data_IF_120634867684
#
_entry.id   IF_120634867684
#
_cell.length_a   1.000
_cell.length_b   1.000
_cell.length_c   1.000
_cell.angle_alpha   90.00
_cell.angle_beta   90.00
_cell.angle_gamma   90.00
#
_symmetry.space_group_name_H-M   'P 1'
#
loop_
_entity.id
_entity.type
_entity.pdbx_description
1 polymer ?
#
# COMPACT_ATOMS: atom_id res chain seq x y z
N UNK A 1 -1.06 26.30 -36.38
CA UNK A 1 -2.06 25.67 -35.34
C UNK A 1 -1.42 24.48 -34.71
N UNK A 2 -0.17 24.07 -34.23
CA UNK A 2 0.08 22.90 -34.27
C UNK A 2 -0.32 22.01 -32.74
N UNK A 3 -1.17 21.21 -33.36
CA UNK A 3 -1.33 20.19 -32.22
C UNK A 3 -0.73 19.15 -31.43
N UNK A 4 -0.26 19.60 -30.27
CA UNK A 4 0.94 18.81 -29.68
C UNK A 4 -0.25 17.52 -28.68
N UNK A 5 0.06 16.28 -29.46
CA UNK A 5 -0.60 14.80 -29.07
C UNK A 5 0.40 14.93 -28.34
N UNK A 6 -0.11 14.91 -26.59
CA UNK A 6 0.41 14.11 -25.49
C UNK A 6 0.29 13.20 -25.60
N UNK A 7 1.01 11.98 -26.12
CA UNK A 7 1.08 10.57 -25.62
C UNK A 7 1.26 10.37 -23.80
N UNK A 8 0.42 10.07 -23.36
CA UNK A 8 0.43 10.02 -21.73
C UNK A 8 0.87 8.16 -21.79
N UNK A 9 2.04 7.68 -21.89
CA UNK A 9 2.63 6.28 -21.39
C UNK A 9 3.12 6.85 -20.02
N UNK A 10 2.54 5.95 -18.64
CA UNK A 10 3.09 6.12 -17.35
C UNK A 10 2.04 6.65 -16.75
N UNK A 11 1.52 5.79 -15.74
CA UNK A 11 0.78 6.71 -14.95
C UNK A 11 1.35 7.74 -14.05
N UNK A 12 2.64 8.31 -14.11
CA UNK A 12 2.94 9.73 -13.08
C UNK A 12 2.60 10.74 -13.18
N UNK A 13 1.32 11.37 -14.06
CA UNK A 13 0.71 12.25 -13.39
C UNK A 13 -0.22 12.52 -12.97
N UNK A 14 -1.00 11.65 -12.52
CA UNK A 14 -1.99 11.74 -11.44
C UNK A 14 -1.29 11.75 -10.13
N UNK A 15 -0.21 10.91 -10.02
CA UNK A 15 0.69 10.38 -8.90
C UNK A 15 1.17 11.72 -7.98
N UNK A 16 1.76 12.78 -9.17
CA UNK A 16 2.01 14.42 -8.67
C UNK A 16 0.85 14.99 -7.92
N UNK A 17 -0.05 14.67 -9.00
CA UNK A 17 -1.49 15.33 -8.32
C UNK A 17 -1.82 14.94 -6.82
N UNK A 18 -1.87 13.55 -6.94
CA UNK A 18 -2.36 12.90 -5.54
C UNK A 18 -1.28 13.37 -4.63
N UNK A 19 -0.15 13.90 -4.30
CA UNK A 19 0.71 14.02 -3.75
C UNK A 19 0.71 15.60 -3.48
N UNK A 20 0.56 16.44 -4.50
CA UNK A 20 0.35 17.66 -4.53
C UNK A 20 -1.02 18.10 -4.04
N UNK A 21 -2.22 17.41 -4.12
CA UNK A 21 -3.51 17.75 -2.92
C UNK A 21 -2.96 16.92 -1.70
N UNK A 22 -2.63 16.69 -1.47
CA UNK A 22 -2.01 16.22 0.38
C UNK A 22 -1.00 16.57 0.99
N UNK A 23 -0.12 17.32 -0.04
CA UNK A 23 1.32 18.48 0.62
C UNK A 23 0.18 20.09 0.70
N UNK A 24 -0.27 19.88 -0.13
CA UNK A 24 -0.84 21.85 -0.40
C UNK A 24 -2.18 21.55 0.92
N UNK A 25 -3.14 20.55 1.15
CA UNK A 25 -4.10 20.37 2.32
C UNK A 25 -3.18 20.12 3.31
N UNK A 26 -2.97 21.03 4.48
CA UNK A 26 -1.96 20.82 5.59
C UNK A 26 -3.68 20.56 6.49
N UNK A 27 -4.24 19.48 6.22
CA UNK A 27 -5.09 19.58 6.90
C UNK A 27 -5.47 18.00 7.35
N UNK A 28 -4.99 17.71 8.72
CA UNK A 28 -5.64 16.97 9.74
C UNK A 28 -6.89 17.19 10.56
N UNK A 29 -8.21 17.11 9.29
CA UNK A 29 -9.11 17.52 9.57
C UNK A 29 -10.19 17.25 8.79
N UNK A 30 -10.44 16.83 7.45
CA UNK A 30 -11.07 16.58 6.77
C UNK A 30 -11.23 15.42 5.97
N UNK A 31 -10.76 14.31 6.49
CA UNK A 31 -11.31 12.76 5.94
C UNK A 31 -11.99 11.97 6.58
N UNK A 32 -13.27 12.83 6.75
CA UNK A 32 -14.15 11.91 8.10
C UNK A 32 -15.68 11.38 7.18
N UNK A 33 -16.12 10.65 6.75
CA UNK A 33 -17.41 10.48 6.39
C UNK A 33 -18.47 10.63 7.14
N UNK A 34 -19.44 11.23 6.34
CA UNK A 34 -20.86 11.56 7.01
C UNK A 34 -21.31 10.21 7.40
N UNK A 35 -22.69 10.74 8.18
CA UNK A 35 -23.76 9.13 8.41
C UNK A 35 -24.31 8.80 6.79
N UNK A 36 -24.78 10.35 6.39
CA UNK A 36 -25.27 9.54 5.20
C UNK A 36 -24.69 8.60 4.41
N UNK A 37 -23.62 8.68 3.86
CA UNK A 37 -22.78 8.18 2.96
C UNK A 37 -22.48 6.86 3.90
N UNK A 38 -22.34 6.80 4.78
CA UNK A 38 -21.77 5.40 5.64
C UNK A 38 -23.71 4.56 5.83
N UNK A 39 -24.36 5.22 5.99
CA UNK A 39 -25.65 4.43 5.59
C UNK A 39 -26.26 4.00 4.48
N UNK A 40 -25.92 4.82 3.01
CA UNK A 40 -26.14 5.01 1.66
C UNK A 40 -25.47 4.11 0.77
N UNK A 41 -24.06 3.68 1.56
CA UNK A 41 -23.28 3.06 0.76
C UNK A 41 -24.00 1.52 0.46
N UNK A 42 -24.03 0.53 -0.71
CA UNK A 42 -24.26 -0.17 -1.14
C UNK A 42 -23.73 -1.27 -0.43
N UNK A 43 -24.58 -2.12 0.31
CA UNK A 43 -23.95 -3.78 1.09
C UNK A 43 -23.22 -4.43 0.44
N UNK A 44 -22.90 -4.77 -1.19
CA UNK A 44 -21.83 -4.83 -1.96
C UNK A 44 -20.46 -4.33 -1.37
N UNK A 45 -20.73 -2.95 -1.84
CA UNK A 45 -19.71 -2.44 -1.71
C UNK A 45 -18.66 -2.18 -0.05
N UNK A 46 -19.70 -2.04 0.66
CA UNK A 46 -19.35 -2.24 1.59
C UNK A 46 -18.36 -3.15 2.46
N UNK A 47 -19.56 -4.66 1.70
CA UNK A 47 -18.35 -5.95 1.87
C UNK A 47 -16.81 -5.89 1.22
N UNK A 48 -17.04 -5.50 0.36
CA UNK A 48 -15.46 -5.11 -0.69
C UNK A 48 -14.65 -4.54 0.25
N UNK A 49 -15.05 -3.59 0.89
CA UNK A 49 -14.45 -2.85 1.43
C UNK A 49 -13.86 -3.26 3.23
N UNK A 50 -14.73 -3.93 3.82
CA UNK A 50 -14.46 -4.58 4.98
C UNK A 50 -13.48 -5.94 4.35
N UNK A 51 -13.59 -6.68 3.40
CA UNK A 51 -12.30 -7.57 3.35
C UNK A 51 -11.10 -7.16 2.85
N UNK A 52 -10.84 -6.35 2.27
CA UNK A 52 -10.09 -5.76 1.92
C UNK A 52 -9.10 -4.93 2.88
N UNK A 53 -9.72 -3.90 3.91
CA UNK A 53 -9.30 -3.88 5.10
C UNK A 53 -8.82 -4.34 6.16
N UNK A 54 -9.39 -5.81 6.33
CA UNK A 54 -9.12 -6.93 7.15
C UNK A 54 -8.07 -7.66 6.39
N UNK A 55 -7.48 -7.83 5.11
CA UNK A 55 -6.49 -8.68 4.53
C UNK A 55 -5.32 -7.18 4.25
N UNK A 56 -5.46 -6.31 4.84
CA UNK A 56 -4.62 -5.33 4.89
C UNK A 56 -4.24 -4.85 6.50
N UNK A 57 -4.74 -5.36 7.23
CA UNK A 57 -4.50 -5.43 8.88
C UNK A 57 -4.07 -6.75 9.11
N UNK A 58 -3.73 -8.07 8.14
CA UNK A 58 -2.88 -9.26 8.58
C UNK A 58 -1.31 -8.94 8.75
N UNK A 59 -1.33 -8.62 10.28
CA UNK A 59 0.38 -8.24 10.33
C UNK A 59 1.33 -9.46 10.38
N UNK A 60 0.76 -10.56 9.98
CA UNK A 60 1.48 -11.94 9.49
C UNK A 60 2.08 -11.34 7.91
N UNK A 61 1.09 -11.01 6.99
CA UNK A 61 1.99 -10.25 5.75
C UNK A 61 3.13 -9.55 5.54
N UNK A 62 3.14 -8.76 6.81
CA UNK A 62 3.90 -7.53 6.78
C UNK A 62 5.18 -8.54 7.40
N UNK A 63 5.39 -9.57 8.81
CA UNK A 63 6.34 -9.39 8.43
C UNK A 63 7.09 -11.04 8.16
N UNK A 64 6.29 -11.79 7.20
CA UNK A 64 6.92 -12.65 6.22
C UNK A 64 7.39 -11.54 5.09
N UNK A 65 6.90 -10.18 4.67
CA UNK A 65 7.33 -9.54 3.77
C UNK A 65 8.95 -9.44 4.21
N UNK A 66 8.96 -8.36 5.78
CA UNK A 66 9.98 -8.12 6.15
C UNK A 66 11.04 -9.14 6.59
N UNK A 67 10.90 -10.37 6.48
CA UNK A 67 11.91 -11.25 6.68
C UNK A 67 12.46 -11.70 5.67
N UNK A 68 11.24 -12.03 4.49
CA UNK A 68 11.92 -12.14 3.01
C UNK A 68 13.18 -10.79 2.85
N UNK A 69 12.36 -9.71 2.85
CA UNK A 69 13.68 -8.70 2.72
C UNK A 69 15.17 -8.58 3.84
N UNK A 70 14.81 -9.29 4.79
CA UNK A 70 16.38 -9.59 5.80
C UNK A 70 16.74 -10.38 4.70
N UNK A 71 16.55 -11.25 4.51
CA UNK A 71 16.96 -12.63 3.24
C UNK A 71 17.44 -12.01 2.48
N UNK A 72 16.98 -11.57 1.73
CA UNK A 72 16.88 -10.63 0.12
C UNK A 72 18.71 -9.92 0.41
N UNK A 73 18.53 -9.24 1.20
CA UNK A 73 19.69 -8.64 1.58
C UNK A 73 20.89 -9.03 2.52
N UNK A 74 20.63 -10.18 2.97
CA UNK A 74 21.70 -11.31 3.57
C UNK A 74 22.17 -11.70 1.92
N UNK A 75 21.62 -12.25 1.29
CA UNK A 75 22.21 -12.62 -0.52
C UNK A 75 22.81 -11.81 -1.09
N UNK A 76 22.31 -10.59 -1.23
CA UNK A 76 23.11 -9.18 -1.87
C UNK A 76 24.53 -9.19 -1.30
N UNK A 77 24.74 -8.78 0.15
CA UNK A 77 25.94 -8.99 1.10
C UNK A 77 26.60 -10.19 0.67
N UNK A 78 26.48 -11.09 0.93
CA UNK A 78 27.32 -12.37 0.01
C UNK A 78 27.63 -12.11 -1.17
N UNK A 79 26.69 -11.71 -2.25
CA UNK A 79 26.97 -11.45 -3.38
C UNK A 79 28.59 -10.28 -3.81
N UNK A 80 28.13 -9.23 -3.12
CA UNK A 80 29.37 -8.21 -3.11
C UNK A 80 30.25 -8.98 -2.49
N UNK A 81 30.45 -9.88 -1.11
CA UNK A 81 31.95 -10.18 -0.61
C UNK A 81 32.33 -11.75 -1.78
N UNK A 82 31.57 -12.04 -2.15
CA UNK A 82 31.93 -13.29 -3.68
C UNK A 82 32.78 -12.16 -4.37
N UNK A 83 32.30 -11.51 -5.02
CA UNK A 83 33.23 -10.75 -6.30
C UNK A 83 34.67 -10.41 -6.00
N UNK A 84 35.05 -10.37 -4.76
CA UNK A 84 36.49 -10.12 -4.06
C UNK A 84 37.17 -11.28 -3.80
N UNK A 85 36.34 -12.97 -4.05
CA UNK A 85 37.41 -14.20 -3.80
C UNK A 85 37.03 -15.25 -4.34
N UNK A 86 37.98 -16.17 -5.42
CA UNK A 86 37.59 -17.23 -6.17
C UNK A 86 37.44 -17.92 -5.24
N UNK A 87 35.74 -18.39 -5.56
CA UNK A 87 34.75 -19.48 -5.31
C UNK A 87 33.84 -20.36 -5.99
N UNK A 88 33.81 -21.45 -5.28
CA UNK A 88 32.86 -22.15 -6.61
C UNK A 88 31.94 -22.34 -7.14
N UNK A 89 31.74 -22.66 -8.49
CA UNK A 89 30.28 -22.59 -9.29
C UNK A 89 28.92 -22.83 -7.97
N UNK A 90 29.17 -23.89 -7.46
CA UNK A 90 28.16 -24.23 -6.80
C UNK A 90 27.25 -23.09 -5.23
N UNK A 91 28.37 -22.63 -4.99
CA UNK A 91 28.27 -21.43 -3.80
C UNK A 91 27.25 -20.15 -5.00
N UNK A 92 27.89 -19.57 -6.07
CA UNK A 92 27.34 -18.75 -7.00
C UNK A 92 25.79 -19.07 -7.47
N UNK A 93 25.60 -20.69 -7.48
CA UNK A 93 24.38 -21.21 -7.86
C UNK A 93 23.45 -20.72 -7.20
N UNK A 94 23.61 -21.38 -5.59
CA UNK A 94 23.01 -21.73 -4.47
C UNK A 94 22.18 -19.88 -4.24
N UNK A 95 23.56 -18.96 -4.23
CA UNK A 95 23.24 -17.70 -3.96
C UNK A 95 21.81 -16.97 -4.89
N UNK A 96 22.06 -17.15 -6.01
CA UNK A 96 21.00 -16.86 -7.13
C UNK A 96 19.84 -17.00 -7.31
N UNK A 97 19.96 -18.49 -6.69
CA UNK A 97 18.34 -19.24 -6.22
C UNK A 97 17.80 -18.77 -5.11
N UNK A 98 18.78 -18.54 -4.08
CA UNK A 98 18.16 -17.75 -2.85
C UNK A 98 17.81 -16.47 -3.45
N UNK A 99 18.25 -15.52 -3.92
CA UNK A 99 17.61 -14.33 -4.39
C UNK A 99 16.27 -14.53 -5.22
N UNK A 100 16.38 -15.18 -6.69
CA UNK A 100 14.95 -14.99 -6.87
C UNK A 100 14.02 -15.96 -6.20
N UNK A 101 14.50 -16.63 -5.92
CA UNK A 101 13.12 -17.21 -4.51
C UNK A 101 12.69 -15.92 -4.02
N UNK A 102 13.90 -15.26 -2.86
CA UNK A 102 13.45 -14.21 -2.47
C UNK A 102 12.14 -13.28 -2.59
N UNK A 103 12.41 -12.90 -4.81
CA UNK A 103 11.38 -12.14 -5.36
C UNK A 103 10.52 -12.81 -5.50
N UNK A 104 10.46 -14.15 -6.04
CA UNK A 104 9.02 -14.70 -6.06
C UNK A 104 8.28 -14.67 -5.21
N UNK A 105 8.54 -14.97 -3.90
CA UNK A 105 7.85 -14.73 -2.93
C UNK A 105 7.48 -14.07 -2.23
N UNK A 106 8.11 -12.35 -2.31
CA UNK A 106 7.87 -11.33 -2.30
C UNK A 106 6.59 -10.94 -3.42
N UNK A 107 6.72 -11.18 -4.41
CA UNK A 107 5.81 -10.73 -5.11
C UNK A 107 4.55 -11.24 -4.96
N UNK A 108 4.57 -12.68 -4.62
CA UNK A 108 3.36 -13.66 -4.34
C UNK A 108 2.50 -12.94 -3.14
N UNK A 109 3.42 -12.20 -1.90
CA UNK A 109 2.84 -11.74 -0.92
C UNK A 109 2.10 -10.13 -1.35
N UNK A 110 2.96 -9.69 -1.95
CA UNK A 110 2.22 -8.27 -2.56
C UNK A 110 1.14 -7.92 -3.34
N UNK A 111 1.15 -9.16 -3.84
CA UNK A 111 -0.42 -9.54 -5.09
C UNK A 111 -1.44 -9.21 -3.88
N UNK A 112 -1.79 -9.61 -2.50
CA UNK A 112 -2.78 -9.76 -1.94
C UNK A 112 -2.77 -8.36 -1.50
N UNK A 113 -1.76 -7.44 -1.14
CA UNK A 113 -1.81 -5.96 -0.78
C UNK A 113 -2.65 -5.31 -1.99
N UNK A 114 -2.13 -5.37 -2.93
CA UNK A 114 -2.51 -4.98 -4.32
C UNK A 114 -3.71 -4.95 -4.48
N UNK A 115 -4.49 -6.23 -4.63
CA UNK A 115 -5.80 -6.39 -4.73
C UNK A 115 -6.52 -6.06 -3.41
N UNK A 116 -6.01 -5.90 -2.43
CA UNK A 116 -6.97 -5.30 -1.73
C UNK A 116 -7.30 -3.58 -1.73
N UNK A 117 -5.90 -2.82 -2.02
CA UNK A 117 -5.65 -1.89 -2.47
C UNK A 117 -6.51 -0.80 -3.64
N UNK A 118 -7.11 -2.21 -4.61
CA UNK A 118 -7.71 -1.78 -5.85
C UNK A 118 -8.98 -2.14 -4.91
N UNK A 119 -9.46 -2.87 -4.16
CA UNK A 119 -10.72 -2.91 -3.88
C UNK A 119 -10.95 -1.70 -3.26
N UNK A 120 -10.37 -1.23 -2.30
CA UNK A 120 -10.43 -0.23 -1.41
C UNK A 120 -10.49 1.37 -2.53
N UNK A 121 -9.64 0.92 -3.91
CA UNK A 121 -10.00 2.31 -4.63
C UNK A 121 -10.64 2.28 -5.46
N UNK A 122 -11.50 1.13 -5.65
CA UNK A 122 -12.58 0.62 -6.73
C UNK A 122 -13.99 1.31 -5.35
N UNK A 123 -14.22 0.88 -4.41
CA UNK A 123 -15.14 1.63 -3.33
C UNK A 123 -15.03 3.37 -3.62
N UNK A 124 -13.60 3.51 -3.34
CA UNK A 124 -13.57 5.05 -3.21
C UNK A 124 -14.06 5.79 -4.30
N UNK A 125 -13.70 5.12 -5.64
CA UNK A 125 -14.48 5.63 -6.97
C UNK A 125 -15.76 5.26 -6.90
N UNK A 126 -16.27 4.62 -6.61
CA UNK A 126 -18.08 4.50 -6.14
C UNK A 126 -18.86 5.26 -5.47
N UNK A 127 -18.19 6.35 -4.45
CA UNK A 127 -18.17 7.32 -3.70
C UNK A 127 -18.52 8.27 -4.35
N UNK A 128 -17.22 8.76 -4.93
CA UNK A 128 -16.77 9.65 -6.08
C UNK A 128 -17.79 10.17 -7.00
N UNK A 129 -17.88 8.86 -7.49
CA UNK A 129 -19.01 8.86 -8.93
C UNK A 129 -20.93 8.75 -9.02
N UNK A 130 -21.02 8.19 -7.54
CA UNK A 130 -22.42 7.89 -7.53
C UNK A 130 -23.26 9.18 -6.86
N UNK A 131 -24.51 8.55 -6.42
CA UNK A 131 -25.39 9.93 -6.13
C UNK A 131 -25.19 10.27 -4.69
N UNK A 132 -24.01 10.27 -4.57
CA UNK A 132 -24.42 11.17 -3.29
C UNK A 132 -23.79 12.71 -2.95
N UNK A 133 -23.89 13.21 -2.08
CA UNK A 133 -23.22 14.67 -2.10
C UNK A 133 -22.44 14.91 -2.12
N UNK A 134 -21.83 16.40 -3.03
CA UNK A 134 -20.85 17.17 -3.47
C UNK A 134 -19.31 16.52 -2.27
N UNK A 135 -19.61 16.75 -0.83
CA UNK A 135 -18.92 16.90 0.28
C UNK A 135 -18.58 15.32 -0.02
N UNK A 136 -19.56 14.09 0.21
CA UNK A 136 -19.20 13.29 0.43
C UNK A 136 -18.91 12.51 -1.37
N UNK A 137 -18.47 13.07 -2.26
CA UNK A 137 -17.48 12.93 -3.57
C UNK A 137 -16.35 13.34 -3.32
N UNK A 138 -16.52 14.63 -2.66
CA UNK A 138 -15.16 14.46 -1.92
C UNK A 138 -14.19 13.55 -1.50
N UNK A 139 -14.95 12.74 0.06
CA UNK A 139 -14.47 11.74 0.75
C UNK A 139 -14.21 10.69 0.04
N UNK A 140 -14.63 10.33 -1.34
CA UNK A 140 -14.53 8.77 -2.31
C UNK A 140 -13.30 9.38 -2.56
N UNK A 141 -12.91 10.92 -3.00
CA UNK A 141 -12.05 10.81 -4.32
C UNK A 141 -10.15 11.03 -3.13
N UNK A 142 -10.37 11.49 -1.95
CA UNK A 142 -9.62 11.57 -0.74
C UNK A 142 -8.97 10.08 -0.63
N UNK A 143 -10.45 9.20 -0.69
CA UNK A 143 -9.86 7.69 -0.30
C UNK A 143 -9.68 6.80 -1.34
N UNK A 144 -9.34 7.35 -3.04
CA UNK A 144 -8.77 6.79 -3.83
C UNK A 144 -7.24 7.66 -3.31
N UNK A 145 -6.94 8.82 -3.46
CA UNK A 145 -5.84 9.73 -3.61
C UNK A 145 -4.84 8.68 -2.25
N UNK A 146 -5.69 8.52 -0.94
CA UNK A 146 -5.00 7.26 0.22
C UNK A 146 -4.59 6.23 -0.16
N UNK A 147 -5.44 5.35 -1.35
CA UNK A 147 -4.65 4.07 -1.27
C UNK A 147 -4.16 4.32 -2.72
N UNK A 148 -4.11 5.14 -3.96
CA UNK A 148 -2.96 5.24 -4.51
C UNK A 148 -1.52 5.89 -3.78
N UNK A 149 -1.53 5.96 -2.93
CA UNK A 149 -0.14 6.86 -2.24
C UNK A 149 0.19 5.40 -1.54
N UNK A 150 -0.87 4.66 -0.85
CA UNK A 150 -0.68 3.47 -0.28
C UNK A 150 0.33 2.47 -1.36
N UNK A 151 -0.48 2.38 -2.51
CA UNK A 151 0.04 1.48 -3.39
C UNK A 151 1.60 1.96 -4.08
N UNK A 152 1.52 3.31 -4.19
CA UNK A 152 3.20 3.31 -4.69
C UNK A 152 3.69 3.59 -3.59
N UNK A 153 3.68 3.79 -1.96
CA UNK A 153 4.90 3.24 -0.90
C UNK A 153 5.11 1.95 -0.75
N UNK A 154 4.20 0.75 -1.44
CA UNK A 154 4.50 -0.46 -1.20
C UNK A 154 5.46 -1.19 -2.52
N UNK A 155 5.18 -0.48 -3.32
CA UNK A 155 5.60 -0.39 -4.98
C UNK A 155 7.08 -0.32 -4.27
N UNK A 156 7.70 0.70 -3.77
CA UNK A 156 8.65 1.71 -3.97
C UNK A 156 9.62 0.94 -2.94
N UNK A 157 8.85 0.50 -1.24
CA UNK A 157 9.60 -0.55 -0.61
C UNK A 157 9.83 -2.04 -0.99
N UNK A 158 9.35 -2.63 -2.28
CA UNK A 158 9.83 -3.35 -3.22
C UNK A 158 11.21 -3.24 -4.04
N UNK A 159 10.70 -2.15 -4.49
CA UNK A 159 12.03 -1.65 -5.29
C UNK A 159 13.22 -1.57 -4.26
N UNK A 160 13.21 -0.50 -3.45
CA UNK A 160 14.19 -0.38 -2.06
C UNK A 160 14.81 -1.83 -1.63
N UNK A 161 14.01 -2.96 -1.35
CA UNK A 161 14.35 -3.63 -1.28
C UNK A 161 15.50 -4.70 -1.91
N UNK A 162 14.68 -4.64 -3.31
CA UNK A 162 15.36 -5.44 -4.40
C UNK A 162 16.83 -4.60 -4.88
N UNK A 163 17.15 -3.44 -4.44
CA UNK A 163 18.43 -2.49 -5.26
C UNK A 163 19.27 -2.21 -3.76
N UNK A 164 18.90 -2.72 -2.40
CA UNK A 164 19.74 -2.44 -0.86
C UNK A 164 20.41 -3.32 -1.00
N UNK A 165 21.90 -2.87 -1.00
CA UNK A 165 22.81 -3.76 -0.88
C UNK A 165 23.31 -3.79 0.31
N UNK A 166 22.70 -3.16 1.80
CA UNK A 166 22.77 -3.02 3.20
C UNK A 166 21.80 -2.77 4.20
N UNK A 167 21.60 -3.67 5.07
CA UNK A 167 20.35 -3.57 5.69
C UNK A 167 20.54 -2.11 6.73
N UNK A 168 21.57 -1.69 6.63
CA UNK A 168 21.68 -0.13 7.10
C UNK A 168 21.41 0.99 6.36
N UNK A 169 21.73 0.51 5.21
CA UNK A 169 21.12 1.45 4.72
C UNK A 169 19.25 0.81 3.26
N UNK A 170 19.03 -0.14 4.47
CA UNK A 170 17.73 -0.24 4.00
C UNK A 170 16.97 1.23 4.56
N UNK A 171 15.98 1.59 3.57
CA UNK A 171 15.06 2.74 4.90
C UNK A 171 14.22 2.30 5.34
N UNK A 172 14.89 1.12 6.72
CA UNK A 172 13.32 0.80 7.07
C UNK A 172 12.80 1.48 7.94
N UNK A 173 13.17 3.03 7.99
CA UNK A 173 12.67 4.13 8.54
C UNK A 173 11.24 5.00 8.17
N UNK A 174 12.05 5.29 6.97
CA UNK A 174 10.98 6.82 6.50
C UNK A 174 10.00 6.02 5.64
N UNK A 175 10.22 5.36 4.84
CA UNK A 175 9.20 4.83 4.09
C UNK A 175 8.16 3.93 4.52
N UNK A 176 8.58 2.73 5.86
CA UNK A 176 7.81 2.35 6.27
C UNK A 176 7.21 3.31 7.17
N UNK A 177 7.36 3.64 8.21
CA UNK A 177 6.69 4.74 8.63
C UNK A 177 5.50 5.52 8.34
N UNK A 178 6.26 6.10 6.69
CA UNK A 178 5.09 6.45 5.87
C UNK A 178 3.92 5.71 5.23
N UNK A 179 4.74 4.88 5.57
CA UNK A 179 3.49 3.34 4.40
C UNK A 179 2.69 3.33 5.65
N UNK A 180 3.20 3.00 6.86
CA UNK A 180 2.18 2.69 8.47
C UNK A 180 1.44 3.84 8.92
N UNK A 181 1.82 4.93 8.90
CA UNK A 181 1.22 5.95 9.08
C UNK A 181 -0.09 6.37 7.94
N UNK A 182 -0.24 6.39 6.40
CA UNK A 182 -1.06 6.08 6.05
C UNK A 182 -2.16 5.09 5.78
N UNK A 183 -1.68 3.80 6.25
CA UNK A 183 -2.16 2.85 6.61
C UNK A 183 -3.20 2.81 7.73
N UNK A 184 -2.70 3.59 8.79
CA UNK A 184 -3.23 4.14 10.10
C UNK A 184 -4.60 5.23 9.47
N UNK A 185 -4.40 5.87 8.62
CA UNK A 185 -5.10 6.81 8.44
C UNK A 185 -6.46 6.24 7.81
N UNK A 186 -6.22 4.85 6.54
CA UNK A 186 -7.32 4.05 6.39
C UNK A 186 -8.11 3.21 7.40
N UNK A 187 -7.43 2.85 8.00
CA UNK A 187 -8.09 2.24 9.44
C UNK A 187 -9.03 3.10 10.57
N UNK A 188 -8.28 4.11 10.49
CA UNK A 188 -8.93 5.24 11.30
C UNK A 188 -10.31 5.70 10.48
N UNK A 189 -10.44 5.88 9.18
CA UNK A 189 -11.45 6.11 8.43
C UNK A 189 -12.42 4.84 8.82
N UNK A 190 -11.90 4.16 8.43
CA UNK A 190 -12.98 2.57 8.29
C UNK A 190 -13.45 2.40 9.70
N UNK A 191 -13.11 2.44 10.77
CA UNK A 191 -13.37 2.28 11.90
C UNK A 191 -14.25 3.60 12.39
N UNK A 192 -14.68 4.87 11.61
CA UNK A 192 -15.57 5.82 11.83
C UNK A 192 -16.44 5.21 10.91
N UNK A 193 -16.36 4.57 9.83
CA UNK A 193 -17.22 4.41 8.94
C UNK A 193 -18.26 3.82 9.39
N UNK A 194 -17.50 2.60 10.12
CA UNK A 194 -18.05 1.24 10.84
C UNK A 194 -18.99 1.93 11.79
N UNK A 195 -18.98 2.85 12.63
CA UNK A 195 -19.31 3.55 13.62
C UNK A 195 -20.64 3.79 13.36
N UNK A 196 -20.44 5.00 12.08
CA UNK A 196 -21.67 5.75 11.75
C UNK A 196 -22.80 4.80 10.83
N UNK A 197 -22.74 3.87 10.34
CA UNK A 197 -23.42 2.57 9.81
C UNK A 197 -24.33 2.27 11.19
N UNK A 198 -23.78 2.10 11.97
CA UNK A 198 -24.01 1.44 13.37
C UNK A 198 -24.11 -0.27 13.20
N UNK A 199 -22.89 -0.82 12.61
CA UNK A 199 -22.48 -1.98 13.05
C UNK A 199 -21.51 -1.94 14.00
N UNK A 200 -21.60 -3.30 14.73
CA UNK A 200 -21.17 -3.39 16.34
C UNK A 200 -19.29 -3.50 15.52
N UNK A 201 -18.51 -2.13 15.61
CA UNK A 201 -17.34 -2.51 15.88
C UNK A 201 -16.97 -3.98 16.84
N UNK A 202 -16.88 -4.91 16.41
CA UNK A 202 -16.47 -6.29 17.41
C UNK A 202 -14.92 -5.91 17.19
N UNK A 203 -14.32 -4.83 18.00
CA UNK A 203 -13.27 -5.08 18.42
C UNK A 203 -12.68 -6.27 19.01
N UNK A 204 -12.31 -6.82 17.92
CA UNK A 204 -11.49 -8.53 18.00
C UNK A 204 -10.63 -7.49 19.10
N UNK A 205 -10.09 -7.33 19.89
CA UNK A 205 -9.61 -7.79 21.45
C UNK A 205 -8.35 -8.19 20.99
N UNK A 206 -7.27 -7.87 20.22
CA UNK A 206 -5.88 -8.65 20.13
C UNK A 206 -6.17 -9.41 22.12
N UNK A 207 -6.19 -10.97 21.47
CA UNK A 207 -5.70 -11.61 22.91
C UNK A 207 -4.77 -11.52 23.28
N UNK A 208 -4.67 -11.39 25.00
CA UNK A 208 -2.99 -10.83 24.78
C UNK A 208 -2.20 -12.02 25.04
#
# INVERSE_FOLDING_TARGET
MTMIRVRCQGAMPCLLLAMLLLIGEGAAGAFLPSKTLAKNLDPYWFGVFHRAIWALKDDQLFKEFDDLTRELVRFRRQEERLDRTCIRDGEQQEMRHGIDRCYEEMQKRSTRVWVSLGQIHDVGRQIANGRFSAADRKIGRQLMALTDQLAWLWQRTIVEATLTRSIVDYPETAVRATWRSRLNDLFSFYYRFIHLRGEPIKVLRERP
#
